data_IF_291364041254
#
_entry.id   IF_291364041254
#
_cell.length_a   1.000
_cell.length_b   1.000
_cell.length_c   1.000
_cell.angle_alpha   90.00
_cell.angle_beta   90.00
_cell.angle_gamma   90.00
#
_symmetry.space_group_name_H-M   'P 1'
#
loop_
_entity.id
_entity.type
_entity.pdbx_description
1 polymer ?
#
# COMPACT_ATOMS: atom_id res chain seq x y z
N UNK A 1 -30.18 8.81 -43.88
CA UNK A 1 -30.97 8.42 -45.34
C UNK A 1 -31.73 9.76 -45.66
N UNK A 2 -31.83 10.38 -46.23
CA UNK A 2 -32.50 12.29 -46.21
C UNK A 2 -33.46 11.78 -47.28
N UNK A 3 -34.70 12.82 -46.91
CA UNK A 3 -35.89 13.35 -48.20
C UNK A 3 -36.68 14.49 -47.66
N UNK A 4 -37.09 15.23 -49.05
CA UNK A 4 -37.97 16.18 -49.25
C UNK A 4 -39.34 15.80 -49.17
N UNK A 5 -40.03 16.96 -48.42
CA UNK A 5 -41.04 17.57 -48.61
C UNK A 5 -41.93 19.06 -48.86
N UNK A 6 -42.60 19.44 -49.66
CA UNK A 6 -43.26 20.24 -49.52
C UNK A 6 -44.57 20.67 -48.48
N UNK A 7 -44.82 21.59 -47.60
CA UNK A 7 -45.76 22.57 -47.27
C UNK A 7 -46.29 23.29 -46.95
N UNK A 8 -47.28 23.91 -47.74
CA UNK A 8 -47.98 25.26 -47.73
C UNK A 8 -46.46 25.74 -49.44
N UNK A 9 -46.01 26.84 -49.24
CA UNK A 9 -45.00 27.96 -49.93
C UNK A 9 -43.43 26.87 -49.51
N UNK A 10 -43.49 26.30 -48.74
CA UNK A 10 -42.10 26.10 -48.15
C UNK A 10 -41.68 24.40 -48.25
N UNK A 11 -40.28 24.18 -48.55
CA UNK A 11 -39.93 23.11 -48.83
C UNK A 11 -39.05 22.65 -47.71
N UNK A 12 -39.10 21.39 -47.14
CA UNK A 12 -38.17 20.85 -45.61
C UNK A 12 -37.41 19.58 -46.62
N UNK A 13 -36.47 19.56 -46.07
CA UNK A 13 -35.30 18.34 -45.82
C UNK A 13 -35.40 17.91 -44.45
N UNK A 14 -35.73 16.35 -44.26
CA UNK A 14 -35.58 15.60 -43.03
C UNK A 14 -34.64 14.45 -43.54
N UNK A 15 -33.69 14.42 -42.63
CA UNK A 15 -32.73 13.63 -42.67
C UNK A 15 -32.42 12.68 -41.16
N UNK A 16 -32.03 11.55 -41.31
CA UNK A 16 -31.96 10.74 -39.74
C UNK A 16 -30.14 10.50 -40.25
N UNK A 17 -29.90 10.19 -38.98
CA UNK A 17 -28.11 10.27 -38.81
C UNK A 17 -27.73 9.24 -36.99
N UNK A 18 -26.73 9.19 -37.26
CA UNK A 18 -26.40 8.42 -35.40
C UNK A 18 -26.71 9.14 -34.11
N UNK A 19 -27.18 10.47 -34.34
CA UNK A 19 -27.43 11.28 -33.32
C UNK A 19 -28.94 11.55 -33.62
N UNK A 20 -30.22 10.98 -34.74
CA UNK A 20 -31.34 10.88 -34.53
C UNK A 20 -32.26 11.52 -35.69
N UNK A 21 -33.45 11.99 -36.03
CA UNK A 21 -33.94 12.67 -36.54
C UNK A 21 -34.00 14.07 -37.17
N UNK A 22 -33.37 14.30 -38.07
CA UNK A 22 -33.23 15.67 -38.40
C UNK A 22 -34.03 16.60 -38.99
N UNK A 23 -34.88 17.91 -39.22
CA UNK A 23 -35.53 18.24 -39.98
C UNK A 23 -34.97 19.79 -40.30
N UNK A 24 -34.77 20.28 -41.38
CA UNK A 24 -34.11 21.75 -41.73
C UNK A 24 -35.39 22.04 -42.80
N UNK A 25 -35.91 23.24 -42.53
CA UNK A 25 -36.58 24.20 -43.51
C UNK A 25 -35.70 25.02 -44.94
N UNK A 26 -35.90 24.78 -46.22
CA UNK A 26 -34.98 24.93 -46.80
C UNK A 26 -35.67 26.44 -47.65
N UNK A 27 -36.78 27.09 -47.23
CA UNK A 27 -37.50 27.88 -47.28
C UNK A 27 -38.09 27.75 -48.60
N UNK A 28 -38.62 29.29 -49.59
CA UNK A 28 -39.34 28.93 -50.90
C UNK A 28 -38.51 29.11 -51.82
N UNK A 29 -37.82 27.40 -52.55
CA UNK A 29 -37.02 27.35 -53.61
C UNK A 29 -37.56 26.38 -54.34
N UNK A 30 -37.04 26.49 -55.29
CA UNK A 30 -37.49 25.61 -56.43
C UNK A 30 -37.22 24.16 -56.85
N UNK A 31 -38.35 23.03 -56.40
CA UNK A 31 -38.44 21.68 -56.85
C UNK A 31 -37.02 21.19 -56.99
N UNK A 32 -36.18 21.67 -58.49
CA UNK A 32 -34.83 21.32 -58.62
C UNK A 32 -33.55 21.71 -57.52
N UNK A 33 -33.56 22.94 -56.73
CA UNK A 33 -32.81 23.40 -55.98
C UNK A 33 -32.60 22.48 -54.36
N UNK A 34 -33.78 22.09 -54.53
CA UNK A 34 -34.14 21.46 -53.14
C UNK A 34 -33.90 19.76 -53.23
N UNK A 35 -33.96 19.74 -54.59
CA UNK A 35 -33.05 18.01 -55.21
C UNK A 35 -31.79 17.91 -54.66
N UNK A 36 -31.09 19.11 -55.53
CA UNK A 36 -29.45 19.50 -54.99
C UNK A 36 -28.92 19.28 -53.47
N UNK A 37 -29.78 20.06 -52.88
CA UNK A 37 -29.93 20.09 -51.39
C UNK A 37 -29.76 18.46 -50.81
N UNK A 38 -31.02 17.51 -51.26
CA UNK A 38 -30.95 16.66 -50.82
C UNK A 38 -29.80 15.88 -51.19
N UNK A 39 -29.21 15.49 -52.57
CA UNK A 39 -28.34 15.08 -52.97
C UNK A 39 -26.83 15.34 -52.30
N UNK A 40 -26.73 16.73 -52.28
CA UNK A 40 -25.36 17.05 -50.66
C UNK A 40 -25.70 16.52 -49.30
N UNK A 41 -27.07 16.20 -49.05
CA UNK A 41 -27.36 15.82 -47.71
C UNK A 41 -27.17 14.10 -47.50
N UNK A 42 -27.18 13.61 -48.83
CA UNK A 42 -27.29 12.21 -48.63
C UNK A 42 -25.93 11.65 -48.83
N UNK A 43 -24.89 12.79 -49.33
CA UNK A 43 -23.22 12.89 -49.90
C UNK A 43 -22.47 12.61 -48.12
N UNK A 44 -22.98 13.85 -47.51
CA UNK A 44 -22.44 14.07 -46.58
C UNK A 44 -22.45 12.82 -45.55
N UNK A 45 -24.11 12.19 -45.24
CA UNK A 45 -24.42 10.94 -44.73
C UNK A 45 -23.28 10.20 -44.94
N UNK A 46 -23.36 9.73 -46.48
CA UNK A 46 -22.47 8.72 -46.84
C UNK A 46 -20.99 8.27 -46.50
N UNK A 47 -20.63 10.07 -46.56
CA UNK A 47 -19.47 9.82 -46.54
C UNK A 47 -18.26 10.52 -45.36
N UNK A 48 -19.04 10.90 -44.70
CA UNK A 48 -18.61 11.70 -43.31
C UNK A 48 -18.42 10.24 -42.31
N UNK A 49 -17.00 10.27 -41.73
CA UNK A 49 -17.33 8.78 -40.80
C UNK A 49 -17.91 9.93 -39.34
N UNK A 50 -18.91 8.18 -39.35
CA UNK A 50 -19.42 8.81 -38.06
C UNK A 50 -18.74 8.70 -36.82
N UNK A 51 -18.12 10.27 -36.25
CA UNK A 51 -17.26 10.36 -34.99
C UNK A 51 -18.83 9.42 -33.96
N UNK A 52 -18.38 8.39 -33.26
CA UNK A 52 -18.94 8.11 -32.01
C UNK A 52 -18.19 8.87 -30.69
N UNK A 53 -18.84 10.02 -30.94
CA UNK A 53 -18.56 10.55 -29.41
C UNK A 53 -19.37 10.18 -28.47
N UNK A 54 -19.11 10.03 -26.57
CA UNK A 54 -19.19 10.24 -25.70
C UNK A 54 -19.97 8.62 -25.52
N UNK A 55 -19.73 7.42 -25.12
CA UNK A 55 -19.69 7.35 -23.19
C UNK A 55 -19.04 6.18 -22.91
N UNK A 56 -17.51 6.34 -23.54
CA UNK A 56 -16.45 5.32 -22.70
C UNK A 56 -15.77 5.64 -21.66
N UNK A 57 -15.52 7.14 -21.07
CA UNK A 57 -14.78 7.63 -20.23
C UNK A 57 -15.42 7.86 -18.64
N UNK A 58 -16.64 6.88 -18.43
CA UNK A 58 -17.57 6.94 -17.72
C UNK A 58 -17.28 5.31 -16.66
N UNK A 59 -16.91 4.63 -17.79
CA UNK A 59 -16.62 3.34 -17.16
C UNK A 59 -15.17 3.04 -17.34
N UNK A 60 -14.39 3.72 -17.66
CA UNK A 60 -12.78 4.12 -17.38
C UNK A 60 -12.69 4.70 -16.14
N UNK A 61 -13.46 5.37 -15.76
CA UNK A 61 -13.11 6.33 -14.77
C UNK A 61 -13.57 5.10 -13.32
N UNK A 62 -14.87 4.14 -13.19
CA UNK A 62 -15.14 3.87 -12.08
C UNK A 62 -14.23 2.96 -11.99
N UNK A 63 -14.07 1.79 -13.24
CA UNK A 63 -12.93 1.16 -12.83
C UNK A 63 -11.26 1.35 -12.55
N UNK A 64 -10.91 2.95 -12.72
CA UNK A 64 -9.69 3.42 -12.95
C UNK A 64 -10.11 2.96 -10.62
N UNK A 65 -11.01 3.57 -10.39
CA UNK A 65 -11.47 3.99 -9.07
C UNK A 65 -11.70 2.91 -7.98
N UNK A 66 -11.87 1.97 -8.80
CA UNK A 66 -12.55 0.35 -8.00
C UNK A 66 -11.34 -0.09 -7.74
N UNK A 67 -10.10 -0.36 -8.62
CA UNK A 67 -8.92 -0.29 -8.92
C UNK A 67 -8.00 0.14 -7.35
N UNK A 68 -7.72 1.66 -7.49
CA UNK A 68 -7.69 2.42 -6.60
C UNK A 68 -7.96 1.86 -5.31
N UNK A 69 -9.61 1.84 -5.17
CA UNK A 69 -10.18 1.37 -3.92
C UNK A 69 -9.31 -0.11 -3.59
N UNK A 70 -9.53 -1.18 -4.46
CA UNK A 70 -9.03 -2.28 -3.90
C UNK A 70 -7.58 -1.70 -3.54
N UNK A 71 -6.68 -1.51 -4.31
CA UNK A 71 -4.96 -1.05 -4.04
C UNK A 71 -5.04 -0.67 -2.48
N UNK A 72 -5.98 0.23 -2.34
CA UNK A 72 -6.06 1.15 -1.22
C UNK A 72 -6.22 0.62 0.36
N UNK A 73 -7.34 -0.69 0.06
CA UNK A 73 -7.85 -1.29 1.23
C UNK A 73 -6.89 -2.49 1.04
N UNK A 74 -6.10 -2.83 0.10
CA UNK A 74 -4.96 -4.17 0.12
C UNK A 74 -3.57 -3.57 1.29
N UNK A 75 -3.29 -2.24 0.68
CA UNK A 75 -2.59 -1.37 1.95
C UNK A 75 -2.69 -1.06 3.26
N UNK A 76 -4.17 -0.61 3.16
CA UNK A 76 -4.83 -0.50 4.55
C UNK A 76 -4.58 -1.66 5.33
N UNK A 77 -5.16 -2.95 5.00
CA UNK A 77 -4.71 -4.02 5.32
C UNK A 77 -3.54 -4.87 5.93
N UNK A 78 -2.32 -4.86 4.83
CA UNK A 78 -1.18 -5.54 5.03
C UNK A 78 -0.43 -4.89 6.21
N UNK A 79 -0.70 -4.17 7.23
CA UNK A 79 -0.43 -4.23 8.60
C UNK A 79 -0.98 -5.07 9.53
N UNK A 80 -2.22 -5.15 9.52
CA UNK A 80 -2.74 -5.79 10.33
C UNK A 80 -2.85 -7.50 9.86
N UNK A 81 -2.35 -7.78 8.39
CA UNK A 81 -2.78 -9.54 8.73
C UNK A 81 -1.57 -10.28 9.56
N UNK A 82 -0.26 -9.58 9.66
CA UNK A 82 0.42 -10.40 10.46
C UNK A 82 -0.33 -10.57 11.94
N UNK A 83 -0.62 -9.51 12.51
CA UNK A 83 -1.46 -9.94 14.09
C UNK A 83 -3.06 -10.67 13.90
N UNK A 84 -3.68 -10.71 12.91
CA UNK A 84 -4.66 -12.01 12.39
C UNK A 84 -4.09 -13.12 12.26
N UNK A 85 -2.55 -13.22 11.77
CA UNK A 85 -2.58 -14.60 11.20
C UNK A 85 -1.93 -15.03 12.85
N UNK A 86 -0.96 -14.27 13.23
CA UNK A 86 -0.88 -14.88 15.00
C UNK A 86 -1.60 -15.63 15.81
N UNK A 87 -2.92 -14.25 15.74
CA UNK A 87 -3.67 -14.44 16.95
C UNK A 87 -4.48 -15.76 16.47
N UNK A 88 -4.58 -16.22 15.00
CA UNK A 88 -5.54 -17.23 14.63
C UNK A 88 -4.64 -18.55 15.07
N UNK A 89 -3.11 -18.59 14.77
CA UNK A 89 -2.42 -19.72 15.48
C UNK A 89 -2.65 -19.72 16.53
N UNK A 90 -2.20 -18.79 17.41
CA UNK A 90 -2.45 -19.16 18.68
C UNK A 90 -3.59 -19.70 18.76
N UNK A 91 -5.11 -19.06 18.29
CA UNK A 91 -6.50 -19.53 18.67
C UNK A 91 -6.30 -21.32 18.76
N UNK A 92 -5.75 -21.74 17.40
CA UNK A 92 -6.12 -23.03 16.54
C UNK A 92 -4.56 -24.28 17.95
N UNK A 93 -3.68 -23.31 18.17
CA UNK A 93 -3.06 -24.21 19.24
C UNK A 93 -3.45 -24.24 20.49
N UNK A 94 -4.82 -23.23 21.06
CA UNK A 94 -4.95 -23.02 22.29
C UNK A 94 -6.48 -23.72 22.63
N UNK A 95 -7.09 -23.73 21.24
CA UNK A 95 -8.24 -24.68 21.67
C UNK A 95 -8.99 -25.07 22.12
N UNK A 96 -8.12 -26.01 21.91
CA UNK A 96 -8.60 -27.58 22.51
C UNK A 96 -8.36 -27.18 24.11
N UNK A 97 -7.99 -26.20 24.73
CA UNK A 97 -7.93 -25.65 26.44
C UNK A 97 -9.19 -24.61 26.27
N UNK A 98 -9.47 -23.95 25.11
CA UNK A 98 -10.82 -22.82 25.28
C UNK A 98 -12.17 -23.85 25.03
N UNK A 99 -12.07 -25.14 23.97
CA UNK A 99 -13.47 -26.00 24.34
C UNK A 99 -13.20 -26.57 25.77
N UNK A 100 -12.19 -27.16 26.38
CA UNK A 100 -12.51 -27.63 27.88
C UNK A 100 -13.00 -26.21 28.91
N UNK A 101 -12.47 -25.31 28.74
CA UNK A 101 -13.20 -24.34 29.74
C UNK A 101 -14.98 -24.13 29.31
N UNK A 102 -15.12 -23.99 27.99
CA UNK A 102 -16.35 -23.88 27.43
C UNK A 102 -17.79 -24.77 27.76
N UNK A 103 -16.80 -25.80 28.05
CA UNK A 103 -17.62 -27.18 28.84
C UNK A 103 -18.18 -26.53 30.02
N UNK A 104 -17.43 -25.75 31.07
CA UNK A 104 -17.69 -24.79 32.50
C UNK A 104 -18.05 -23.66 32.54
N UNK A 105 -18.00 -23.15 31.55
CA UNK A 105 -18.53 -21.33 32.22
C UNK A 105 -19.01 -21.22 30.70
N UNK A 106 -19.83 -20.13 30.19
CA UNK A 106 -20.73 -19.68 29.07
C UNK A 106 -19.00 -18.90 28.33
N UNK A 107 -19.57 -19.29 26.72
CA UNK A 107 -18.35 -19.34 25.41
C UNK A 107 -17.62 -18.13 25.46
N UNK A 108 -18.67 -17.13 26.64
CA UNK A 108 -18.22 -15.70 26.39
C UNK A 108 -17.19 -15.04 26.98
N UNK A 109 -17.41 -15.88 28.60
CA UNK A 109 -16.09 -15.94 29.34
C UNK A 109 -15.32 -17.01 29.53
N UNK A 110 -15.49 -18.14 28.81
CA UNK A 110 -14.29 -19.04 28.11
C UNK A 110 -13.09 -17.98 27.56
N UNK A 111 -14.07 -17.61 26.44
CA UNK A 111 -13.10 -16.54 25.40
C UNK A 111 -12.21 -15.70 26.35
N UNK A 112 -12.94 -14.93 26.93
CA UNK A 112 -12.22 -14.01 27.84
C UNK A 112 -11.07 -14.41 28.72
N UNK A 113 -11.58 -15.57 29.24
CA UNK A 113 -10.21 -16.03 29.80
C UNK A 113 -9.42 -16.42 29.73
N UNK A 114 -9.21 -17.48 28.51
CA UNK A 114 -8.49 -17.58 27.43
C UNK A 114 -7.50 -16.34 27.15
N UNK A 115 -8.57 -15.33 26.32
CA UNK A 115 -7.76 -14.27 25.80
C UNK A 115 -7.13 -13.81 27.00
N UNK A 116 -7.47 -13.81 27.74
CA UNK A 116 -6.30 -12.88 29.15
C UNK A 116 -5.24 -13.38 29.18
N UNK A 117 -5.22 -14.52 29.83
CA UNK A 117 -4.82 -15.90 30.04
C UNK A 117 -3.15 -15.96 28.87
N UNK A 118 -3.90 -16.33 27.65
CA UNK A 118 -2.52 -16.11 26.86
C UNK A 118 -1.88 -14.64 26.45
N UNK A 119 -3.09 -13.46 27.05
CA UNK A 119 -2.13 -12.27 27.02
C UNK A 119 -0.93 -11.79 28.02
N UNK A 120 -1.42 -12.51 29.59
CA UNK A 120 -0.99 -12.91 30.17
C UNK A 120 0.79 -13.53 30.05
N UNK A 121 0.36 -14.37 29.89
CA UNK A 121 1.57 -15.40 29.61
C UNK A 121 2.58 -15.57 28.18
N UNK A 122 2.16 -14.74 27.35
CA UNK A 122 2.65 -14.80 25.90
C UNK A 122 2.38 -13.48 25.09
N UNK A 123 1.75 -12.57 24.87
CA UNK A 123 1.90 -11.89 24.12
C UNK A 123 2.46 -10.35 25.08
N UNK A 124 2.05 -10.13 26.15
CA UNK A 124 2.68 -9.67 27.07
C UNK A 124 3.93 -9.31 27.29
N UNK A 125 4.84 -10.33 27.48
CA UNK A 125 6.27 -10.81 27.87
C UNK A 125 6.91 -10.87 26.47
N UNK A 126 6.45 -10.89 25.36
CA UNK A 126 6.58 -10.77 24.33
C UNK A 126 6.95 -9.05 23.54
N UNK A 127 5.87 -8.51 23.87
CA UNK A 127 5.78 -6.76 23.80
C UNK A 127 6.31 -6.30 24.63
N UNK A 128 6.79 -6.90 26.02
CA UNK A 128 7.84 -5.89 26.68
C UNK A 128 8.93 -6.01 26.61
N UNK A 129 9.50 -6.91 25.62
CA UNK A 129 10.85 -7.36 25.39
C UNK A 129 11.15 -6.36 23.69
N UNK A 130 9.76 -6.39 23.05
CA UNK A 130 9.96 -5.59 21.98
C UNK A 130 10.40 -4.14 22.35
N UNK A 131 9.32 -3.40 23.29
CA UNK A 131 9.25 -2.18 23.61
C UNK A 131 10.62 -1.71 24.20
N UNK A 132 10.60 -2.15 25.30
CA UNK A 132 12.08 -2.39 25.78
C UNK A 132 13.34 -2.29 24.86
N UNK A 133 13.72 -3.19 23.88
CA UNK A 133 14.45 -2.95 23.03
C UNK A 133 14.52 -1.62 22.07
N UNK A 134 13.15 -1.32 21.68
CA UNK A 134 12.91 -0.33 20.44
C UNK A 134 13.49 1.04 21.56
N UNK A 135 13.55 1.16 22.56
CA UNK A 135 13.48 2.24 23.85
C UNK A 135 15.05 2.53 23.79
N UNK A 136 15.46 0.97 24.12
CA UNK A 136 17.12 0.85 24.43
C UNK A 136 17.88 1.34 23.09
N UNK A 137 17.68 0.72 21.77
CA UNK A 137 18.29 1.04 20.77
C UNK A 137 17.85 2.63 20.32
N UNK A 138 16.73 3.34 20.48
CA UNK A 138 16.98 4.87 20.25
C UNK A 138 18.01 5.41 21.29
N UNK A 139 17.85 5.14 22.41
CA UNK A 139 19.17 5.78 23.07
C UNK A 139 20.88 5.58 22.29
N UNK A 140 21.06 3.85 22.11
CA UNK A 140 21.84 3.68 21.21
C UNK A 140 21.98 4.57 20.03
N UNK A 141 21.32 4.42 19.17
CA UNK A 141 20.88 5.68 17.75
C UNK A 141 21.84 6.86 18.20
N UNK A 142 21.05 7.46 19.30
CA UNK A 142 21.78 9.10 20.08
C UNK A 142 23.40 9.02 20.33
N UNK A 143 23.74 7.80 21.03
CA UNK A 143 25.13 7.78 21.67
C UNK A 143 25.86 7.62 19.94
N UNK A 144 25.54 6.95 19.51
CA UNK A 144 26.15 6.78 18.23
C UNK A 144 26.17 7.76 16.88
N UNK A 145 25.61 8.68 17.42
CA UNK A 145 25.31 9.86 16.25
C UNK A 145 26.21 10.77 17.04
N UNK A 146 26.35 11.08 18.45
CA UNK A 146 26.91 12.00 18.92
C UNK A 146 28.11 11.83 19.84
N UNK A 147 28.53 10.71 20.25
CA UNK A 147 29.57 10.37 20.62
C UNK A 147 30.61 9.73 19.90
N UNK A 148 30.42 9.15 18.57
CA UNK A 148 31.23 8.52 17.51
C UNK A 148 31.82 10.04 16.83
N UNK A 149 33.01 10.03 18.00
CA UNK A 149 33.98 10.82 16.86
C UNK A 149 35.16 9.90 15.96
N UNK A 150 35.62 10.46 14.96
CA UNK A 150 36.20 9.95 14.01
C UNK A 150 37.54 9.86 14.66
N UNK A 151 37.71 11.02 15.27
CA UNK A 151 39.11 11.52 16.03
C UNK A 151 39.63 10.20 16.88
N UNK A 152 38.69 9.99 17.63
CA UNK A 152 39.07 8.63 18.76
C UNK A 152 39.63 6.88 18.35
N UNK A 153 38.80 7.00 16.73
CA UNK A 153 39.00 5.69 15.92
C UNK A 153 40.39 5.82 15.07
N UNK A 154 40.85 7.41 15.05
CA UNK A 154 42.21 7.45 14.55
C UNK A 154 43.44 7.32 15.27
N UNK A 155 42.99 7.45 17.14
CA UNK A 155 43.92 7.48 18.35
C UNK A 155 44.42 5.77 18.61
N UNK A 156 42.86 5.15 18.39
CA UNK A 156 42.50 3.47 18.55
C UNK A 156 43.43 3.18 17.57
N UNK A 157 43.48 3.35 16.71
CA UNK A 157 44.34 2.85 15.49
C UNK A 157 45.88 2.59 15.09
N UNK A 158 46.53 4.34 15.94
CA UNK A 158 47.58 4.85 15.80
C UNK A 158 48.28 4.15 17.06
N UNK A 159 47.76 4.40 18.27
CA UNK A 159 48.04 3.08 19.62
C UNK A 159 48.09 1.75 18.98
N UNK A 160 47.13 1.06 18.17
CA UNK A 160 47.36 -0.43 17.42
C UNK A 160 48.41 -0.72 17.00
N UNK A 161 48.57 0.11 15.66
CA UNK A 161 49.49 0.08 14.60
C UNK A 161 51.13 0.03 15.68
N UNK A 162 51.14 1.04 16.19
CA UNK A 162 52.40 1.57 17.17
C UNK A 162 52.78 0.03 18.30
N UNK A 163 51.49 -0.55 18.18
CA UNK A 163 52.09 -1.94 19.56
C UNK A 163 52.30 -3.07 18.95
N UNK A 164 52.37 -3.13 17.86
CA UNK A 164 52.43 -4.35 17.49
C UNK A 164 53.48 -4.08 16.00
N UNK A 165 54.10 -5.65 16.14
CA UNK A 165 55.10 -5.69 15.61
C UNK A 165 55.13 -6.04 14.03
N UNK A 166 54.94 -5.28 13.16
CA UNK A 166 54.33 -4.82 12.17
C UNK A 166 55.64 -4.53 10.95
N UNK A 167 55.83 -5.41 9.94
CA UNK A 167 57.01 -5.27 8.68
C UNK A 167 56.38 -3.75 8.17
N UNK A 168 57.67 -2.91 7.84
CA UNK A 168 57.72 -1.81 7.09
C UNK A 168 56.67 -1.77 6.19
N UNK A 169 56.47 -2.70 5.39
CA UNK A 169 55.25 -2.53 4.16
C UNK A 169 54.01 -2.97 4.36
N UNK A 170 53.77 -3.47 5.66
CA UNK A 170 52.46 -3.59 6.24
C UNK A 170 52.08 -2.33 6.83
N UNK A 171 52.81 -1.58 7.52
CA UNK A 171 52.58 -0.12 8.03
C UNK A 171 52.94 0.66 7.01
N UNK A 172 53.37 0.72 5.81
CA UNK A 172 52.72 1.64 4.91
C UNK A 172 51.68 1.52 4.02
N UNK A 173 50.84 0.11 4.13
CA UNK A 173 50.04 -0.37 3.32
C UNK A 173 48.71 -0.20 4.46
N UNK A 174 48.68 0.41 5.60
CA UNK A 174 47.98 0.61 6.58
C UNK A 174 47.85 2.08 6.53
N UNK A 175 48.75 2.78 6.96
CA UNK A 175 48.99 4.40 6.66
C UNK A 175 48.57 4.89 6.03
N UNK A 176 48.38 4.67 4.20
CA UNK A 176 48.18 4.61 2.89
C UNK A 176 46.56 4.57 2.84
N UNK A 177 46.76 3.25 2.70
CA UNK A 177 45.36 2.54 2.32
C UNK A 177 43.51 2.71 3.22
N UNK A 178 44.27 2.45 4.61
CA UNK A 178 43.69 2.31 5.71
C UNK A 178 43.48 3.71 6.34
N UNK A 179 44.10 4.66 6.31
CA UNK A 179 43.87 5.84 7.18
C UNK A 179 43.48 6.77 6.39
N UNK A 180 43.52 6.74 4.93
CA UNK A 180 42.82 7.03 4.22
C UNK A 180 41.10 6.84 3.67
N UNK A 181 41.13 5.45 4.22
CA UNK A 181 40.04 5.28 3.80
C UNK A 181 38.79 5.15 4.92
N UNK A 182 39.54 5.11 5.99
CA UNK A 182 38.70 4.62 7.32
C UNK A 182 37.82 5.65 7.68
N UNK A 183 37.80 6.65 7.55
CA UNK A 183 36.63 7.70 7.58
C UNK A 183 35.25 7.25 6.71
N UNK A 184 35.74 6.92 5.74
CA UNK A 184 34.68 6.65 4.56
C UNK A 184 34.23 5.49 5.40
N UNK A 185 35.10 4.42 5.40
CA UNK A 185 34.26 2.72 6.01
C UNK A 185 33.40 3.34 7.87
N UNK A 186 34.16 4.21 8.24
CA UNK A 186 33.71 4.34 9.55
C UNK A 186 32.30 4.92 9.83
N UNK A 187 32.27 5.97 8.42
CA UNK A 187 30.57 6.74 8.20
C UNK A 187 30.01 5.65 7.61
N UNK A 188 30.35 4.93 6.47
CA UNK A 188 29.32 3.43 6.15
C UNK A 188 29.15 2.86 7.35
N UNK A 189 29.62 2.07 8.17
CA UNK A 189 29.38 1.45 9.57
C UNK A 189 28.51 1.86 10.59
N UNK A 190 28.45 3.24 10.27
CA UNK A 190 27.74 4.49 11.27
C UNK A 190 26.49 4.08 10.65
N UNK A 191 26.04 5.00 9.10
CA UNK A 191 25.20 5.02 8.85
C UNK A 191 24.21 3.76 8.57
N UNK A 192 25.00 2.24 8.45
CA UNK A 192 24.34 1.08 8.46
C UNK A 192 23.69 0.64 9.57
N UNK A 193 24.26 1.15 10.63
CA UNK A 193 24.12 0.61 12.14
C UNK A 193 23.13 1.81 12.45
N UNK A 194 23.14 2.65 12.45
CA UNK A 194 21.35 3.70 12.52
C UNK A 194 20.48 3.19 11.45
N UNK A 195 20.91 2.93 10.34
CA UNK A 195 19.99 2.67 9.69
C UNK A 195 19.41 1.24 10.09
N UNK A 196 19.60 -0.03 10.63
CA UNK A 196 19.52 -0.89 11.19
C UNK A 196 18.50 -0.37 12.37
N UNK A 197 19.31 0.06 13.17
CA UNK A 197 18.44 0.59 14.90
C UNK A 197 17.24 1.64 14.50
N UNK A 198 17.24 2.44 13.48
CA UNK A 198 16.32 2.84 13.34
C UNK A 198 15.24 1.99 12.38
N UNK A 199 15.40 1.16 12.06
CA UNK A 199 14.29 -0.20 11.56
C UNK A 199 13.95 -0.54 12.57
N UNK A 200 14.60 -0.98 13.20
CA UNK A 200 13.94 -1.48 14.63
C UNK A 200 13.30 -0.60 15.75
N UNK A 201 13.38 0.52 15.74
CA UNK A 201 12.57 1.55 16.67
C UNK A 201 11.38 1.92 15.94
N UNK A 202 11.36 2.12 14.39
CA UNK A 202 10.14 2.43 14.07
C UNK A 202 9.57 0.97 14.02
N UNK A 203 9.63 0.13 14.05
CA UNK A 203 8.54 -1.40 14.13
C UNK A 203 8.24 -1.40 16.07
N UNK A 204 8.71 -0.94 16.54
CA UNK A 204 8.05 -0.79 17.94
C UNK A 204 7.10 0.21 18.15
N UNK A 205 7.00 1.08 17.26
CA UNK A 205 5.79 2.21 17.76
C UNK A 205 4.22 1.82 16.30
N UNK A 206 4.87 0.77 15.79
CA UNK A 206 3.63 -0.05 14.70
C UNK A 206 3.22 -1.47 15.48
N UNK A 207 4.13 -1.88 17.13
CA UNK A 207 4.09 -2.78 17.57
C UNK A 207 2.79 -2.73 18.76
N UNK A 208 2.36 -1.82 18.87
CA UNK A 208 1.41 -1.33 19.75
C UNK A 208 -0.02 -1.52 19.32
N UNK A 209 0.00 -1.63 18.14
CA UNK A 209 -1.14 -1.67 16.77
C UNK A 209 -1.21 -3.21 16.67
N UNK A 210 -0.21 -3.81 16.84
CA UNK A 210 -0.16 -5.26 16.45
C UNK A 210 -0.85 -5.91 17.83
N UNK A 211 -0.31 -5.33 19.21
CA UNK A 211 -1.15 -5.99 20.02
C UNK A 211 -2.33 -5.74 20.28
N UNK A 212 -3.01 -4.58 20.35
CA UNK A 212 -4.27 -4.86 20.36
C UNK A 212 -5.19 -4.92 19.24
N UNK A 213 -4.51 -5.26 17.92
CA UNK A 213 -5.62 -6.09 16.82
C UNK A 213 -5.21 -7.97 17.29
N UNK A 214 -3.83 -8.41 18.09
CA UNK A 214 -3.89 -9.23 18.08
C UNK A 214 -4.97 -10.16 19.68
N UNK A 215 -4.91 -9.58 19.94
CA UNK A 215 -5.85 -9.28 21.24
C UNK A 215 -7.12 -9.61 20.82
N UNK A 216 -8.03 -8.38 20.50
CA UNK A 216 -9.10 -8.58 19.81
C UNK A 216 -9.02 -9.50 18.99
N UNK A 217 -8.76 -9.98 18.08
CA UNK A 217 -8.86 -10.92 17.10
C UNK A 217 -8.64 -12.07 17.43
N UNK A 218 -7.88 -12.31 18.40
CA UNK A 218 -8.04 -13.96 19.73
C UNK A 218 -9.38 -13.87 20.04
N UNK A 219 -9.48 -13.03 20.71
CA UNK A 219 -11.38 -13.16 21.62
C UNK A 219 -12.53 -13.51 20.34
N UNK A 220 -12.01 -12.87 19.05
CA UNK A 220 -13.53 -13.30 18.35
C UNK A 220 -13.45 -14.61 17.90
N UNK A 221 -11.98 -15.18 17.58
CA UNK A 221 -11.79 -16.44 16.89
C UNK A 221 -11.97 -17.19 17.85
N UNK A 222 -11.39 -17.32 19.20
CA UNK A 222 -12.39 -18.14 20.54
C UNK A 222 -13.79 -18.04 19.96
N UNK A 223 -14.27 -17.24 20.06
CA UNK A 223 -16.27 -17.02 20.17
C UNK A 223 -16.98 -17.37 18.73
N UNK A 224 -16.26 -17.04 17.88
CA UNK A 224 -16.65 -17.92 16.78
C UNK A 224 -16.04 -18.76 15.85
N UNK A 225 -14.97 -19.19 16.33
CA UNK A 225 -14.13 -19.98 15.54
C UNK A 225 -14.85 -22.06 15.28
N UNK A 226 -15.55 -21.77 16.13
CA UNK A 226 -16.87 -23.01 16.13
C UNK A 226 -17.27 -22.98 14.79
N UNK A 227 -17.83 -21.39 14.52
CA UNK A 227 -18.87 -21.16 13.27
C UNK A 227 -18.09 -21.10 11.81
N UNK A 228 -16.28 -21.03 11.77
CA UNK A 228 -15.80 -20.52 10.85
C UNK A 228 -15.56 -21.93 10.18
N UNK A 229 -15.30 -23.36 11.32
CA UNK A 229 -14.69 -24.57 10.78
C UNK A 229 -15.90 -25.56 10.51
N UNK A 230 -17.43 -25.05 10.58
CA UNK A 230 -18.37 -26.28 10.49
C UNK A 230 -18.62 -25.70 9.13
#
# INVERSE_FOLDING_TARGET
MASIYKRGKYWHLQWNDSKGRHRKSLGKISKKDAEVLLKRKEYELTHLPVIHDKSQKGNVLIIALLAISVIAIMWLFTPFLPSLFLSLLICITTYNGFNKLSQRYSSKQAAMIMTLGVTVLLILPLSYVMLVSGIEVSGLINKIQDDFQIIEIRRILDQTITGLPLSDSMREFLDTTLRNNIEGIVITIKDFAIMVLKSVATLSSQFIFFIIITIFSLYYFYLDGETIIK
#
